data_IF_328854804632
#
_entry.id   IF_328854804632
#
_cell.length_a   1.000
_cell.length_b   1.000
_cell.length_c   1.000
_cell.angle_alpha   90.00
_cell.angle_beta   90.00
_cell.angle_gamma   90.00
#
_symmetry.space_group_name_H-M   'P 1'
#
loop_
_entity.id
_entity.type
_entity.pdbx_description
1 polymer ?
#
# COMPACT_ATOMS: atom_id res chain seq x y z
N UNK A 1 -8.72 -18.93 -8.36
CA UNK A 1 -8.14 -19.19 -7.99
C UNK A 1 -7.90 -19.11 -7.03
N UNK A 2 -7.44 -19.20 -6.66
CA UNK A 2 -7.05 -19.11 -5.93
C UNK A 2 -5.98 -18.64 -5.59
N UNK A 3 -5.37 -18.41 -5.46
CA UNK A 3 -4.75 -17.40 -4.68
C UNK A 3 -4.88 -16.60 -4.32
N UNK A 4 -5.56 -17.01 -2.96
CA UNK A 4 -5.75 -16.25 -2.25
C UNK A 4 -5.07 -15.81 -1.73
N UNK A 5 -4.04 -15.22 -1.89
CA UNK A 5 -2.85 -14.51 -1.36
C UNK A 5 -2.89 -13.61 -1.49
N UNK A 6 -4.28 -12.90 -2.55
CA UNK A 6 -4.38 -11.49 -2.53
C UNK A 6 -5.48 -11.04 -1.47
N UNK A 7 -5.86 -12.10 -0.92
CA UNK A 7 -7.02 -12.08 0.48
C UNK A 7 -6.50 -12.06 1.91
N UNK A 8 -4.99 -11.90 1.79
CA UNK A 8 -4.78 -12.46 3.28
C UNK A 8 -3.90 -10.95 3.89
N UNK A 9 -4.23 -10.62 4.83
CA UNK A 9 -3.96 -9.78 5.34
C UNK A 9 -2.39 -8.48 5.24
N UNK A 10 -2.47 -7.52 4.28
CA UNK A 10 -1.15 -6.85 4.36
C UNK A 10 -0.32 -6.98 5.77
N UNK A 11 0.95 -7.35 4.89
CA UNK A 11 1.98 -7.69 6.04
C UNK A 11 2.58 -6.30 6.83
N UNK A 12 3.35 -6.61 7.72
CA UNK A 12 3.82 -5.45 8.64
C UNK A 12 4.64 -4.78 7.78
N UNK A 13 5.51 -5.08 6.92
CA UNK A 13 6.25 -3.92 6.02
C UNK A 13 5.19 -3.33 5.15
N UNK A 14 4.44 -3.94 4.53
CA UNK A 14 3.38 -3.12 3.53
C UNK A 14 2.90 -1.98 4.42
N UNK A 15 2.18 -2.68 6.05
CA UNK A 15 1.69 -1.14 6.58
C UNK A 15 2.37 -0.60 6.75
N UNK A 16 3.71 -0.83 6.90
CA UNK A 16 4.70 0.83 7.69
C UNK A 16 5.14 1.34 6.38
N UNK A 17 4.82 0.72 5.41
CA UNK A 17 5.38 1.79 4.35
C UNK A 17 4.13 2.39 3.73
N UNK A 18 2.80 1.99 4.02
CA UNK A 18 1.45 2.65 3.48
C UNK A 18 1.35 3.85 4.19
N UNK A 19 1.61 3.43 5.87
CA UNK A 19 1.69 4.69 6.86
C UNK A 19 2.68 6.04 6.25
N UNK A 20 3.73 5.47 5.88
CA UNK A 20 4.87 6.43 5.78
C UNK A 20 3.97 6.97 4.23
N UNK A 21 3.92 6.06 3.60
CA UNK A 21 3.19 6.92 1.74
C UNK A 21 1.85 7.75 2.27
N UNK A 22 1.51 7.37 3.53
CA UNK A 22 -0.01 8.12 3.88
C UNK A 22 0.39 9.56 4.14
N UNK A 23 1.37 9.56 4.79
CA UNK A 23 1.43 10.58 5.79
C UNK A 23 2.16 11.55 4.65
N UNK A 24 2.86 10.81 4.06
CA UNK A 24 3.49 12.16 2.80
C UNK A 24 2.21 12.33 1.98
N UNK A 25 1.12 11.54 1.61
CA UNK A 25 0.29 11.95 0.48
C UNK A 25 -1.10 12.60 1.27
N UNK A 26 -0.94 12.98 2.13
CA UNK A 26 -1.73 13.80 3.68
C UNK A 26 -3.07 12.50 3.18
N UNK A 27 -3.23 11.17 3.16
CA UNK A 27 -4.51 10.43 3.05
C UNK A 27 -4.30 9.44 4.31
N UNK A 28 -4.99 9.03 4.56
CA UNK A 28 -5.76 7.90 5.55
C UNK A 28 -6.02 6.71 4.71
N UNK A 29 -5.17 5.43 5.34
CA UNK A 29 -5.18 4.23 4.76
C UNK A 29 -6.18 3.64 5.77
N UNK A 30 -7.09 2.80 5.69
CA UNK A 30 -7.31 1.58 6.64
C UNK A 30 -6.82 0.70 6.94
N UNK A 31 -6.80 0.11 8.50
CA UNK A 31 -5.67 -0.93 9.22
C UNK A 31 -6.00 -2.50 8.01
N UNK A 32 -7.11 -2.55 7.69
CA UNK A 32 -7.84 -3.63 7.42
C UNK A 32 -7.61 -4.51 5.85
N UNK A 33 -5.96 -3.85 5.54
CA UNK A 33 -5.84 -3.35 3.77
C UNK A 33 -5.70 -4.95 3.50
N UNK A 34 -5.97 -5.97 2.48
CA UNK A 34 -5.33 -7.38 2.46
C UNK A 34 -3.97 -6.94 1.41
N UNK A 35 -3.28 -7.65 1.70
CA UNK A 35 -2.20 -7.83 0.25
C UNK A 35 -2.01 -7.40 -1.26
N UNK A 36 -3.37 -7.70 -1.49
CA UNK A 36 -3.76 -7.21 -2.75
C UNK A 36 -3.89 -5.45 -2.97
N UNK A 37 -4.68 -4.90 -2.13
CA UNK A 37 -5.42 -3.62 -1.66
C UNK A 37 -3.97 -2.95 -1.04
N UNK A 38 -3.38 -3.67 -0.41
CA UNK A 38 -1.80 -2.66 -0.09
C UNK A 38 -0.94 -2.60 -1.13
N UNK A 39 -0.61 -3.71 -1.88
CA UNK A 39 -0.30 -3.23 -3.44
C UNK A 39 -1.07 -2.34 -4.53
N UNK A 40 -1.86 -2.25 -4.22
CA UNK A 40 -2.17 -1.42 -5.03
C UNK A 40 -2.35 0.20 -4.94
N UNK A 41 -2.55 0.31 -3.28
CA UNK A 41 -2.54 1.44 -2.77
C UNK A 41 -0.80 1.75 -2.22
N UNK A 42 -0.29 0.59 -2.39
CA UNK A 42 1.21 1.50 -1.90
C UNK A 42 2.06 2.56 -3.84
N UNK A 43 1.46 1.37 -4.68
CA UNK A 43 1.59 1.53 -6.31
C UNK A 43 1.02 3.02 -6.35
N UNK A 44 -0.45 3.11 -6.01
CA UNK A 44 -1.35 4.64 -6.06
C UNK A 44 -0.74 6.06 -5.39
N UNK A 45 -0.13 5.54 -4.06
CA UNK A 45 0.59 6.33 -3.47
C UNK A 45 1.78 7.03 -3.62
N UNK A 46 2.40 5.73 -4.71
CA UNK A 46 4.04 6.45 -5.04
C UNK A 46 3.99 7.50 -6.18
N UNK A 47 2.67 7.28 -6.79
CA UNK A 47 2.69 8.30 -7.97
C UNK A 47 2.61 9.54 -7.37
N UNK A 48 1.41 9.37 -6.33
CA UNK A 48 1.30 10.62 -5.98
C UNK A 48 2.34 11.51 -5.08
N UNK A 49 3.02 10.57 -4.24
CA UNK A 49 4.17 11.42 -3.69
C UNK A 49 5.48 11.75 -4.61
N UNK A 50 5.21 10.72 -6.12
CA UNK A 50 6.77 10.60 -6.57
C UNK A 50 7.46 9.71 -6.25
N UNK A 51 7.36 8.86 -4.72
CA UNK A 51 8.70 8.15 -4.55
C UNK A 51 8.73 7.27 -5.41
N UNK A 52 7.99 6.49 -6.02
CA UNK A 52 8.65 5.10 -6.62
C UNK A 52 9.01 5.05 -7.80
N UNK A 53 8.65 6.54 -8.44
CA UNK A 53 9.13 7.34 -9.63
C UNK A 53 10.66 7.59 -9.72
N UNK A 54 11.24 6.63 -9.79
CA UNK A 54 12.55 7.66 -9.84
C UNK A 54 13.40 7.61 -11.22
N UNK A 55 13.30 8.06 -11.67
CA UNK A 55 13.56 8.74 -12.87
C UNK A 55 14.25 9.55 -12.75
#
# INVERSE_FOLDING_TARGET
>A
DNWTTGEESATGAQRSYLQTLSQEAGEAIPDDLTKAEASKKIDELQHKTGRGLDH
#
